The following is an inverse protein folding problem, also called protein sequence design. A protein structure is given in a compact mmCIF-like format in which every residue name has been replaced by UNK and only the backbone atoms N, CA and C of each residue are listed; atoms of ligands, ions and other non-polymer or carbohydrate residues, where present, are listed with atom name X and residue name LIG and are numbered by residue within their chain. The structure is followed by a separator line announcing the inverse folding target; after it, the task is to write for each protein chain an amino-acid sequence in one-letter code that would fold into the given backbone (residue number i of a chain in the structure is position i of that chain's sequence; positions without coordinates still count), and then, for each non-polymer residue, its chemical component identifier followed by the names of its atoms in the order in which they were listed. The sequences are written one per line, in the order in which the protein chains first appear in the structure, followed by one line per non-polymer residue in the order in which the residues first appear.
data_IF_714433831021
#
_entry.id   IF_714433831021
#
_cell.length_a   1.000
_cell.length_b   1.000
_cell.length_c   1.000
_cell.angle_alpha   90.00
_cell.angle_beta   90.00
_cell.angle_gamma   90.00
#
_symmetry.space_group_name_H-M   'P 1'
#
loop_
_entity.id
_entity.type
_entity.pdbx_description
1 polymer ?
#
# COMPACT_ATOMS: atom_id res chain seq x y z
N UNK A 1 -14.06 -24.95 10.92
CA UNK A 1 -13.09 -23.98 10.61
C UNK A 1 -12.99 -22.83 9.95
N UNK A 2 -14.08 -22.57 8.73
CA UNK A 2 -13.75 -21.19 8.32
C UNK A 2 -13.91 -20.08 9.64
N UNK A 3 -14.48 -20.01 10.33
CA UNK A 3 -14.67 -18.55 11.51
C UNK A 3 -13.16 -18.23 11.95
N UNK A 4 -12.44 -19.27 12.34
CA UNK A 4 -10.85 -19.19 12.50
C UNK A 4 -9.89 -18.06 11.22
N UNK A 5 -10.19 -18.80 10.29
CA UNK A 5 -9.72 -18.64 8.80
C UNK A 5 -10.29 -17.31 8.45
N UNK A 6 -11.76 -16.95 8.99
CA UNK A 6 -11.64 -14.93 8.35
C UNK A 6 -11.16 -14.50 9.68
N UNK A 7 -10.80 -14.60 10.78
CA UNK A 7 -10.47 -14.31 11.76
C UNK A 7 -8.82 -13.92 11.20
N UNK A 8 -8.06 -14.66 10.76
CA UNK A 8 -6.78 -14.63 10.27
C UNK A 8 -6.73 -13.88 9.27
N UNK A 9 -7.66 -13.88 8.11
CA UNK A 9 -7.92 -12.89 7.42
C UNK A 9 -7.95 -11.21 7.18
N UNK A 10 -8.78 -11.72 8.75
CA UNK A 10 -8.93 -9.96 9.07
C UNK A 10 -7.45 -9.65 9.53
N UNK A 11 -7.14 -9.88 10.70
CA UNK A 11 -5.72 -9.66 11.25
C UNK A 11 -4.98 -9.33 10.41
N UNK A 12 -4.53 -9.83 9.11
CA UNK A 12 -3.55 -10.22 8.08
C UNK A 12 -4.09 -8.82 7.54
N UNK A 13 -5.19 -8.44 7.31
CA UNK A 13 -6.03 -7.33 6.27
C UNK A 13 -5.69 -5.77 6.83
N UNK A 14 -5.89 -6.37 8.34
CA UNK A 14 -5.74 -4.90 9.06
C UNK A 14 -3.64 -4.36 9.22
N UNK A 15 -3.35 -5.36 9.05
CA UNK A 15 -1.90 -5.17 9.46
C UNK A 15 -1.29 -4.69 8.08
N UNK A 16 -1.54 -5.11 6.70
CA UNK A 16 -1.93 -4.66 5.50
C UNK A 16 -1.72 -3.50 5.41
N UNK A 17 -3.34 -3.08 6.00
CA UNK A 17 -3.96 -1.50 5.95
C UNK A 17 -2.64 -0.46 7.07
N UNK A 18 -2.47 -1.31 7.59
CA UNK A 18 -1.06 0.10 9.00
C UNK A 18 -0.71 0.21 8.36
N UNK A 19 0.17 -1.09 7.49
CA UNK A 19 1.56 -0.55 6.57
C UNK A 19 1.42 0.01 5.27
N UNK A 20 0.31 -0.25 4.56
CA UNK A 20 -0.13 0.82 3.65
C UNK A 20 -0.01 2.32 3.83
N UNK A 21 -0.97 2.48 5.19
CA UNK A 21 -1.21 4.08 5.41
C UNK A 21 -0.20 4.62 6.00
N UNK A 22 0.74 3.88 6.84
CA UNK A 22 2.25 4.82 7.22
C UNK A 22 3.07 4.92 5.85
N UNK A 23 3.43 3.93 4.92
CA UNK A 23 4.03 4.38 3.68
C UNK A 23 3.13 5.76 2.98
N UNK A 24 1.80 5.85 3.11
CA UNK A 24 1.24 6.86 2.42
C UNK A 24 1.52 7.86 3.34
N UNK A 25 1.67 8.27 4.84
CA UNK A 25 1.86 9.05 5.64
C UNK A 25 3.05 9.89 5.48
N UNK A 26 4.31 9.00 5.33
CA UNK A 26 5.49 9.27 4.87
C UNK A 26 5.61 9.91 3.68
N UNK A 27 5.23 9.43 2.55
CA UNK A 27 5.06 9.91 1.15
C UNK A 27 4.30 11.54 1.08
N UNK A 28 3.77 11.36 2.15
CA UNK A 28 3.24 12.85 1.81
C UNK A 28 3.68 14.12 2.66
N UNK A 29 4.86 13.71 3.85
CA UNK A 29 6.00 14.05 4.45
C UNK A 29 7.21 14.30 3.79
N UNK A 30 7.36 13.04 3.02
CA UNK A 30 8.88 13.33 2.19
C UNK A 30 8.51 14.09 0.44
N UNK A 31 6.64 14.46 0.16
CA UNK A 31 7.04 14.91 -0.78
C UNK A 31 7.41 16.86 -1.21
N UNK A 32 7.82 17.52 0.33
CA UNK A 32 8.58 18.19 0.46
C UNK A 32 9.92 18.70 0.58
N UNK A 33 10.58 17.26 0.41
CA UNK A 33 11.79 17.32 0.99
C UNK A 33 12.63 15.77 0.03
N UNK A 34 13.20 16.68 -0.68
CA UNK A 34 14.04 15.47 -1.65
C UNK A 34 14.98 14.44 -0.70
N UNK A 35 14.56 13.91 0.66
CA UNK A 35 15.13 12.69 0.76
C UNK A 35 14.60 11.66 -0.22
N UNK A 36 15.86 10.74 -0.83
CA UNK A 36 15.76 10.02 -1.78
C UNK A 36 15.95 8.65 -0.45
N UNK A 37 15.04 8.55 0.43
CA UNK A 37 14.99 7.18 1.53
C UNK A 37 14.84 5.81 0.67
N UNK A 38 14.95 5.20 1.16
CA UNK A 38 15.56 3.91 0.17
C UNK A 38 14.18 3.35 -0.48
N UNK A 39 13.16 3.68 -1.48
CA UNK A 39 11.83 3.07 -2.09
C UNK A 39 11.90 1.51 -1.81
N UNK A 40 10.87 1.63 -1.37
CA UNK A 40 10.76 -0.10 -0.76
C UNK A 40 9.54 -0.63 -2.13
N UNK A 41 9.20 -1.83 -2.42
CA UNK A 41 8.33 -2.48 -2.83
C UNK A 41 6.59 -1.69 -2.34
N UNK A 42 6.51 -1.39 -1.53
CA UNK A 42 5.37 -0.63 -1.20
C UNK A 42 5.26 0.01 -1.58
N UNK A 43 6.09 1.52 -1.47
CA UNK A 43 6.21 2.51 -2.41
C UNK A 43 6.46 2.89 -4.07
N UNK A 44 7.03 1.47 -4.35
CA UNK A 44 6.64 1.88 -6.06
C UNK A 44 5.31 1.06 -6.11
N UNK A 45 4.65 0.33 -5.72
CA UNK A 45 3.52 -0.25 -5.75
C UNK A 45 1.93 1.07 -5.66
N UNK A 46 2.77 1.89 -4.17
CA UNK A 46 1.78 3.07 -4.33
C UNK A 46 1.81 4.36 -5.19
N UNK A 47 2.40 4.21 -5.98
CA UNK A 47 2.76 5.05 -7.60
C UNK A 47 1.82 4.98 -8.38
N UNK A 48 1.65 3.46 -8.48
CA UNK A 48 0.35 3.39 -9.63
C UNK A 48 -0.71 2.97 -8.60
N UNK A 49 -1.19 3.66 -7.57
CA UNK A 49 -2.37 3.35 -7.07
C UNK A 49 -3.37 4.58 -7.52
N UNK A 50 -4.84 3.85 -7.65
CA UNK A 50 -5.57 4.82 -8.51
C UNK A 50 -5.18 5.85 -7.51
N UNK A 51 -5.47 7.46 -8.22
CA UNK A 51 -5.34 8.61 -8.05
C UNK A 51 -4.22 9.71 -7.74
N UNK A 52 -3.08 8.67 -7.80
CA UNK A 52 -2.19 9.78 -7.98
C UNK A 52 -1.10 9.80 -9.26
N UNK A 53 -1.53 9.49 -10.05
CA UNK A 53 -1.35 9.75 -11.77
C UNK A 53 -1.96 10.04 -12.42
N UNK A 54 -2.38 10.99 -13.49
CA UNK A 54 -3.35 10.77 -14.37
C UNK A 54 -3.16 9.96 -15.61
N UNK A 55 -1.69 9.91 -16.08
CA UNK A 55 -1.10 9.28 -17.04
C UNK A 55 -0.29 8.12 -16.67
N UNK A 56 -1.00 6.77 -16.22
CA UNK A 56 -0.80 5.75 -16.05
C UNK A 56 -2.20 4.88 -16.91
N UNK A 57 -1.31 3.85 -17.50
CA UNK A 57 -2.20 3.10 -18.39
C UNK A 57 -2.90 1.96 -17.50
N UNK A 58 -2.64 2.30 -16.10
CA UNK A 58 -2.98 0.97 -15.24
C UNK A 58 -3.33 1.85 -14.10
N UNK A 59 -4.29 1.08 -13.52
CA UNK A 59 -4.27 1.65 -11.70
C UNK A 59 -4.50 0.29 -10.89
N UNK A 60 -3.83 0.52 -9.74
CA UNK A 60 -3.77 -0.33 -8.99
C UNK A 60 -4.53 -0.18 -7.98
N UNK A 61 -5.29 -1.24 -7.20
CA UNK A 61 -6.36 -0.40 -5.91
C UNK A 61 -5.58 -1.19 -4.61
N UNK A 62 -6.16 -0.44 -3.62
CA UNK A 62 -5.13 -1.21 -2.62
C UNK A 62 -5.47 -2.82 -2.05
N UNK A 63 -6.51 -3.31 -2.64
CA UNK A 63 -7.01 -4.87 -2.88
C UNK A 63 -5.81 -5.61 -3.55
N UNK A 64 -5.68 -5.20 -4.49
CA UNK A 64 -3.93 -5.57 -5.46
C UNK A 64 -2.50 -5.52 -4.66
N UNK A 65 -2.53 -4.27 -4.14
CA UNK A 65 -1.10 -4.18 -3.53
C UNK A 65 -1.20 -5.10 -2.31
N UNK A 66 -2.66 -5.17 -1.57
CA UNK A 66 -2.39 -6.13 -0.45
C UNK A 66 -2.04 -8.10 -1.25
N UNK A 67 -2.57 -7.84 -2.36
CA UNK A 67 -2.42 -9.25 -2.74
C UNK A 67 -1.45 -9.75 -3.63
N UNK A 68 -0.54 -8.78 -3.65
CA UNK A 68 1.06 -8.87 -3.99
C UNK A 68 1.79 -9.02 -2.73
N UNK A 69 1.16 -8.68 -1.23
CA UNK A 69 2.09 -8.56 -0.22
C UNK A 69 2.02 -10.18 0.43
N UNK A 70 0.69 -10.52 -0.15
CA UNK A 70 0.05 -11.68 0.72
C UNK A 70 -1.21 -12.62 0.05
#
# INVERSE_FOLDING_TARGET
MRPKLEKLHQKVDNILDMIINDHKGTKLRTKDDLVEGKEDLIDVLLKYEDGNNNDQEFSLTKRNIKAVLF
#
